data_IF_685379147574
#
_entry.id   IF_685379147574
#
_cell.length_a   1.000
_cell.length_b   1.000
_cell.length_c   1.000
_cell.angle_alpha   90.00
_cell.angle_beta   90.00
_cell.angle_gamma   90.00
#
_symmetry.space_group_name_H-M   'P 1'
#
loop_
_entity.id
_entity.type
_entity.pdbx_description
1 polymer ?
#
# COMPACT_ATOMS: atom_id res chain seq x y z
N UNK A 1 16.47 -15.51 -5.09
CA UNK A 1 15.06 -14.88 -4.30
C UNK A 1 15.88 -14.37 -3.17
N UNK A 2 15.08 -13.43 -2.73
CA UNK A 2 15.64 -13.00 -0.82
C UNK A 2 14.94 -12.90 -0.16
N UNK A 3 15.07 -13.66 1.11
CA UNK A 3 13.96 -14.04 2.10
C UNK A 3 14.37 -12.92 3.18
N UNK A 4 13.07 -12.15 3.58
CA UNK A 4 13.54 -11.24 3.78
C UNK A 4 12.22 -10.48 4.97
N UNK A 5 12.26 -10.27 6.49
CA UNK A 5 11.14 -9.68 6.52
C UNK A 5 10.56 -8.19 6.39
N UNK A 6 9.69 -7.76 5.47
CA UNK A 6 8.84 -6.83 5.13
C UNK A 6 8.89 -5.82 6.10
N UNK A 7 8.62 -5.96 7.89
CA UNK A 7 8.88 -5.02 8.91
C UNK A 7 9.88 -4.78 9.30
N UNK A 8 10.94 -5.21 8.39
CA UNK A 8 12.59 -5.02 9.04
C UNK A 8 12.46 -3.65 7.38
N UNK A 9 12.98 -2.14 7.50
CA UNK A 9 13.12 -1.56 6.74
C UNK A 9 14.40 -0.94 7.19
N UNK A 10 15.44 -0.67 5.96
CA UNK A 10 15.26 -0.69 4.61
C UNK A 10 15.67 -2.48 4.32
N UNK A 11 14.30 -2.47 3.12
CA UNK A 11 14.81 -3.96 2.36
C UNK A 11 16.15 -3.96 2.04
N UNK A 12 16.63 -5.00 1.74
CA UNK A 12 18.00 -4.99 1.30
C UNK A 12 17.58 -5.07 -0.78
N UNK A 13 17.36 -3.88 -0.95
CA UNK A 13 17.53 -3.67 -1.97
C UNK A 13 17.78 -1.99 -2.60
N UNK A 14 18.47 -1.85 -3.81
CA UNK A 14 18.51 -0.51 -3.69
C UNK A 14 17.59 0.45 -4.21
N UNK A 15 17.28 1.47 -3.61
CA UNK A 15 16.23 2.80 -4.80
C UNK A 15 15.73 2.66 -6.32
N UNK A 16 14.97 2.21 -6.11
CA UNK A 16 14.48 2.75 -7.81
C UNK A 16 14.88 1.11 -8.76
N UNK A 17 14.87 0.24 -8.04
CA UNK A 17 15.12 -1.27 -8.39
C UNK A 17 13.82 -2.12 -9.07
N UNK A 18 13.06 -1.28 -9.43
CA UNK A 18 11.79 -2.50 -9.63
C UNK A 18 10.99 -1.57 -10.35
N UNK A 19 10.21 -1.78 -11.80
CA UNK A 19 9.32 -1.77 -11.93
C UNK A 19 7.86 -1.69 -11.73
N UNK A 20 7.95 -2.99 -11.46
CA UNK A 20 6.11 -3.47 -10.60
C UNK A 20 6.77 -4.24 -9.17
N UNK A 21 5.42 -3.94 -8.27
CA UNK A 21 5.72 -4.86 -7.04
C UNK A 21 4.35 -5.13 -6.92
N UNK A 22 4.08 -6.82 -6.78
CA UNK A 22 2.69 -7.15 -6.33
C UNK A 22 2.42 -7.65 -5.01
N UNK A 23 1.51 -7.20 -4.17
CA UNK A 23 1.77 -7.71 -3.06
C UNK A 23 0.19 -8.34 -2.75
N UNK A 24 0.08 -9.73 -2.95
CA UNK A 24 -0.60 -10.14 -2.83
C UNK A 24 -1.13 -11.29 -1.33
N UNK A 25 -2.59 -10.84 -1.03
CA UNK A 25 -2.26 -10.97 0.70
C UNK A 25 -1.40 -10.82 1.46
N UNK A 26 -0.14 -10.58 1.43
CA UNK A 26 0.23 -9.44 2.53
C UNK A 26 -0.33 -8.53 3.27
N UNK A 27 -0.33 -6.82 2.90
CA UNK A 27 -0.91 -6.23 3.45
C UNK A 27 -1.64 -6.23 4.57
N UNK A 28 -2.70 -7.20 4.86
CA UNK A 28 -3.43 -7.22 5.62
C UNK A 28 -3.06 -8.01 7.41
N UNK A 29 -1.40 -8.38 7.12
CA UNK A 29 -0.88 -9.18 8.12
C UNK A 29 0.35 -7.62 8.43
N UNK A 30 0.81 -7.19 7.95
CA UNK A 30 1.48 -5.58 8.64
C UNK A 30 1.54 -5.05 10.04
N UNK A 31 2.13 -5.38 10.70
CA UNK A 31 2.03 -4.92 11.75
C UNK A 31 1.41 -3.73 12.04
N UNK A 32 0.22 -2.79 12.30
CA UNK A 32 0.11 -1.25 12.47
C UNK A 32 0.85 -0.92 13.23
N UNK A 33 1.66 -0.78 14.57
CA UNK A 33 1.82 -0.04 15.28
C UNK A 33 3.11 0.64 14.92
N UNK A 34 3.60 1.72 14.90
CA UNK A 34 4.39 2.95 14.67
C UNK A 34 4.41 2.94 13.02
N UNK A 35 2.86 3.24 12.63
CA UNK A 35 2.41 3.00 11.41
C UNK A 35 3.04 2.37 10.41
N UNK A 36 2.71 0.92 10.85
CA UNK A 36 3.60 0.55 10.30
C UNK A 36 3.09 -0.23 8.78
N UNK A 37 2.02 0.26 8.11
CA UNK A 37 1.21 -0.16 7.15
C UNK A 37 1.67 1.12 6.14
N UNK A 38 2.31 1.84 6.26
CA UNK A 38 2.30 3.71 5.59
C UNK A 38 3.99 3.58 5.36
N UNK A 39 4.32 3.18 6.56
CA UNK A 39 6.19 2.28 6.45
C UNK A 39 6.18 1.49 5.01
N UNK A 40 5.58 0.41 4.99
CA UNK A 40 5.68 -0.61 4.18
C UNK A 40 5.45 0.28 2.63
N UNK A 41 4.64 0.91 2.56
CA UNK A 41 3.92 1.94 1.60
C UNK A 41 4.95 2.55 1.18
N UNK A 42 5.85 3.34 2.32
CA UNK A 42 6.75 4.25 1.71
C UNK A 42 8.06 3.28 1.27
N UNK A 43 8.01 2.06 1.81
CA UNK A 43 9.91 1.39 0.79
C UNK A 43 9.00 0.92 -0.18
N UNK A 44 7.84 0.71 -0.58
CA UNK A 44 7.45 0.03 -1.69
C UNK A 44 8.05 1.34 -2.89
N UNK A 45 7.57 2.54 -2.14
CA UNK A 45 7.67 3.60 -3.01
C UNK A 45 9.17 3.91 -3.51
N UNK A 46 10.11 3.55 -2.21
CA UNK A 46 11.53 3.90 -2.34
C UNK A 46 12.13 2.84 -3.47
N UNK A 47 12.05 2.01 -3.63
CA UNK A 47 12.21 0.34 -4.57
C UNK A 47 11.64 0.54 -5.47
N UNK A 48 10.74 1.48 -6.10
CA UNK A 48 10.11 1.10 -7.08
C UNK A 48 10.96 2.23 -8.04
N UNK A 49 10.86 2.21 -9.08
CA UNK A 49 11.50 3.18 -10.02
C UNK A 49 10.36 3.95 -10.45
N UNK A 50 10.83 5.44 -11.01
CA UNK A 50 9.70 6.74 -11.48
C UNK A 50 8.92 5.66 -11.94
N UNK A 51 7.61 6.27 -11.91
CA UNK A 51 6.08 5.22 -12.96
C UNK A 51 6.16 3.98 -12.84
N UNK A 52 6.72 3.33 -11.58
CA UNK A 52 6.76 2.16 -11.08
C UNK A 52 5.35 1.97 -10.58
N UNK A 53 4.58 0.57 -10.58
CA UNK A 53 3.77 0.23 -10.26
C UNK A 53 3.45 -0.59 -9.11
N UNK A 54 2.47 0.10 -8.14
CA UNK A 54 2.39 -1.35 -6.95
C UNK A 54 0.63 -2.15 -6.83
N UNK A 55 0.56 -2.85 -7.25
CA UNK A 55 -0.24 -3.89 -7.46
C UNK A 55 -1.15 -4.59 -6.23
N UNK A 56 -1.44 -4.25 -5.22
CA UNK A 56 -2.04 -4.89 -4.16
C UNK A 56 -3.36 -5.55 -4.32
N UNK A 57 -3.82 -6.84 -3.39
CA UNK A 57 -4.93 -7.58 -3.42
C UNK A 57 -4.59 -7.72 -1.79
N UNK A 58 -5.83 -7.61 -0.93
CA UNK A 58 -5.92 -7.85 0.18
C UNK A 58 -7.34 -7.56 0.28
N UNK A 59 -7.92 -8.66 1.34
CA UNK A 59 -9.33 -8.92 1.76
C UNK A 59 -9.78 -7.67 2.41
N UNK A 60 -11.13 -7.13 1.73
CA UNK A 60 -12.09 -6.04 1.96
C UNK A 60 -12.26 -5.88 3.70
N UNK A 61 -12.14 -4.82 4.22
CA UNK A 61 -11.92 -5.01 5.55
C UNK A 61 -13.65 -5.04 6.16
N UNK A 62 -14.21 -5.38 5.34
CA UNK A 62 -15.52 -5.95 5.55
C UNK A 62 -15.86 -6.72 4.99
N UNK A 63 -15.28 -7.94 4.83
CA UNK A 63 -15.43 -9.23 3.66
C UNK A 63 -15.30 -10.34 4.88
N UNK A 64 -15.96 -11.35 4.79
CA UNK A 64 -15.86 -12.43 5.52
C UNK A 64 -14.54 -12.82 5.52
N UNK A 65 -13.76 -12.45 4.56
CA UNK A 65 -11.92 -13.52 4.41
C UNK A 65 -11.27 -12.45 5.29
N UNK A 66 -11.77 -11.18 5.34
CA UNK A 66 -10.93 -10.65 6.52
C UNK A 66 -11.20 -10.41 7.66
N UNK A 67 -12.98 -11.01 8.16
CA UNK A 67 -12.83 -10.98 9.81
C UNK A 67 -13.06 -12.46 10.17
N UNK A 68 -12.77 -13.50 9.47
CA UNK A 68 -12.72 -14.57 9.60
C UNK A 68 -11.11 -14.89 10.27
N UNK A 69 -10.21 -14.44 9.35
CA UNK A 69 -8.73 -14.65 10.11
C UNK A 69 -7.74 -14.16 11.07
N UNK A 70 -7.83 -14.86 12.01
CA UNK A 70 -7.59 -13.81 13.58
C UNK A 70 -6.15 -13.28 13.02
N UNK A 71 -5.27 -13.30 11.88
CA UNK A 71 -3.93 -12.72 12.45
C UNK A 71 -4.19 -11.76 11.48
N UNK A 72 -5.20 -11.12 11.08
CA UNK A 72 -5.48 -9.97 9.88
C UNK A 72 -5.68 -9.04 10.87
N UNK A 73 -4.67 -8.01 10.62
CA UNK A 73 -4.56 -6.39 11.73
C UNK A 73 -5.07 -5.18 11.15
N UNK A 74 -5.03 -5.67 9.24
CA UNK A 74 -5.26 -3.83 8.85
C UNK A 74 -6.45 -3.86 8.02
N UNK A 75 -7.86 -3.45 9.20
CA UNK A 75 -8.71 -3.67 8.03
C UNK A 75 -9.17 -2.25 7.45
N UNK A 76 -9.11 -2.54 6.23
CA UNK A 76 -8.86 -1.16 5.12
C UNK A 76 -10.24 -1.45 4.66
N UNK A 77 -10.50 -0.02 3.79
CA UNK A 77 -11.82 -0.13 2.90
C UNK A 77 -10.93 0.87 1.27
N UNK A 78 -12.17 1.16 0.97
CA UNK A 78 -11.72 2.42 -0.07
C UNK A 78 -11.36 3.61 -0.02
N UNK A 79 -11.50 4.16 1.33
CA UNK A 79 -11.15 4.96 1.92
C UNK A 79 -9.89 5.25 2.23
N UNK A 80 -9.43 3.78 2.29
CA UNK A 80 -7.76 4.05 2.81
C UNK A 80 -7.14 4.75 1.83
N UNK A 81 -7.14 4.50 0.49
CA UNK A 81 -6.15 4.92 -0.49
C UNK A 81 -6.61 6.12 -0.70
N UNK A 82 -6.95 7.23 -0.35
CA UNK A 82 -6.99 8.67 -0.26
C UNK A 82 -5.96 8.82 0.63
N UNK A 83 -5.07 8.41 1.79
CA UNK A 83 -4.28 8.65 2.33
C UNK A 83 -2.80 8.73 1.37
N UNK A 84 -3.00 8.02 0.72
CA UNK A 84 -1.78 7.82 0.06
C UNK A 84 -1.35 9.01 -1.65
N UNK A 85 -3.00 9.37 -1.75
CA UNK A 85 -2.95 9.85 -3.50
C UNK A 85 -3.52 11.75 -2.60
N UNK A 86 -2.87 12.60 -2.99
CA UNK A 86 -2.82 13.91 -3.04
C UNK A 86 -3.84 13.99 -3.67
N UNK A 87 -4.47 13.83 -5.09
CA UNK A 87 -5.43 14.08 -5.82
C UNK A 87 -6.50 13.38 -5.59
N UNK A 88 -6.92 12.55 -4.48
CA UNK A 88 -7.87 12.12 -3.89
C UNK A 88 -8.29 12.45 -2.65
N UNK A 89 -7.35 12.90 -1.46
CA UNK A 89 -7.51 13.46 -0.60
C UNK A 89 -8.35 14.62 -0.27
N UNK A 90 -8.60 15.20 -1.37
CA UNK A 90 -9.75 16.22 -0.85
C UNK A 90 -9.37 17.48 -0.09
N UNK A 91 -8.56 17.79 0.13
CA UNK A 91 -7.59 18.93 0.89
C UNK A 91 -6.71 18.17 2.26
N UNK A 92 -7.11 17.06 2.89
CA UNK A 92 -7.07 17.10 4.13
C UNK A 92 -6.41 15.72 4.42
N UNK A 93 -6.82 14.58 3.96
CA UNK A 93 -6.42 13.51 4.31
C UNK A 93 -4.81 12.87 4.33
N UNK A 94 -4.38 12.97 2.72
CA UNK A 94 -3.32 12.91 2.45
C UNK A 94 -1.71 13.55 3.80
N UNK A 95 -1.66 14.54 3.63
CA UNK A 95 -0.90 15.03 4.74
C UNK A 95 -1.07 14.64 6.72
N UNK A 96 -1.46 13.84 6.40
CA UNK A 96 -1.32 14.13 8.15
C UNK A 96 -0.77 12.67 8.85
N UNK A 97 -0.37 11.48 7.78
CA UNK A 97 0.81 10.75 7.87
C UNK A 97 2.09 11.23 7.43
N UNK A 98 2.05 12.54 6.07
CA UNK A 98 3.30 12.23 5.29
C UNK A 98 3.82 11.10 4.62
N UNK A 99 2.92 10.71 4.08
CA UNK A 99 3.07 9.21 3.63
C UNK A 99 3.52 9.90 1.94
N UNK A 100 4.50 8.96 1.03
CA UNK A 100 4.96 9.11 -0.11
C UNK A 100 3.92 9.13 -1.15
N UNK A 101 3.85 10.81 -2.09
CA UNK A 101 2.87 10.24 -2.98
C UNK A 101 2.40 9.33 -3.84
N UNK A 102 1.53 8.87 -4.16
CA UNK A 102 1.21 7.83 -5.10
C UNK A 102 -0.51 8.11 -5.96
N UNK A 103 -0.53 8.04 -7.23
CA UNK A 103 -1.61 7.83 -8.00
C UNK A 103 -2.66 6.59 -7.84
N UNK A 104 -4.09 6.54 -7.69
CA UNK A 104 -4.13 5.41 -7.67
C UNK A 104 -5.24 5.29 -8.88
N UNK A 105 -4.75 4.43 -9.75
CA UNK A 105 -5.17 4.07 -11.23
C UNK A 105 -6.25 3.08 -11.07
N UNK A 106 -6.50 2.05 -10.00
CA UNK A 106 -7.89 1.27 -10.55
C UNK A 106 -8.00 1.03 -8.81
N UNK A 107 -9.32 0.66 -8.34
CA UNK A 107 -9.96 0.35 -7.49
C UNK A 107 -10.82 -0.72 -7.49
N UNK A 108 -10.72 -1.39 -6.73
CA UNK A 108 -11.85 -2.65 -7.28
C UNK A 108 -12.12 -3.54 -6.28
N UNK A 109 -13.55 -3.81 -5.82
CA UNK A 109 -13.64 -4.61 -4.67
C UNK A 109 -14.48 -6.15 -5.66
N UNK A 110 -13.42 -7.05 -5.59
CA UNK A 110 -14.11 -7.96 -6.41
C UNK A 110 -15.35 -9.05 -5.63
N UNK A 111 -15.64 -9.66 -6.37
CA UNK A 111 -16.58 -10.38 -5.97
C UNK A 111 -15.98 -11.50 -4.58
N UNK A 112 -15.01 -11.64 -5.11
CA UNK A 112 -14.93 -13.10 -3.76
C UNK A 112 -14.27 -11.76 -2.61
N UNK A 113 -14.70 -10.71 -2.34
CA UNK A 113 -14.52 -9.87 -1.15
C UNK A 113 -12.93 -9.32 -1.24
N UNK A 114 -12.64 -9.25 -2.08
CA UNK A 114 -10.68 -8.72 -2.19
C UNK A 114 -11.10 -7.23 -2.27
N UNK A 115 -10.00 -6.07 -1.94
CA UNK A 115 -9.69 -4.93 -2.76
C UNK A 115 -8.85 -5.27 -3.44
N UNK A 116 -8.93 -4.82 -4.39
CA UNK A 116 -7.55 -5.00 -5.65
C UNK A 116 -7.55 -3.35 -6.06
N UNK A 117 -6.35 -3.34 -5.99
CA UNK A 117 -5.54 -2.20 -5.94
C UNK A 117 -4.73 -1.21 -6.61
N UNK A 118 -4.48 -1.07 -7.45
CA UNK A 118 -3.17 -0.40 -8.24
C UNK A 118 -2.44 0.84 -7.98
N UNK A 119 -1.91 0.79 -7.74
CA UNK A 119 -1.08 2.73 -7.95
C UNK A 119 0.06 2.75 -8.37
N UNK A 120 0.50 4.03 -8.75
CA UNK A 120 1.76 4.54 -9.59
C UNK A 120 2.54 5.48 -8.67
N UNK A 121 3.87 5.06 -8.69
CA UNK A 121 4.48 5.79 -8.07
C UNK A 121 4.33 7.16 -8.70
N UNK A 122 4.20 8.51 -7.80
CA UNK A 122 4.34 9.56 -8.37
C UNK A 122 5.71 10.13 -8.15
N UNK A 123 6.15 10.82 -9.14
CA UNK A 123 7.91 12.13 -8.51
C UNK A 123 7.50 12.67 -7.01
N UNK A 124 8.51 12.64 -6.58
CA UNK A 124 8.42 13.92 -5.59
C UNK A 124 7.59 14.87 -5.51
N UNK A 125 6.97 15.12 -4.38
CA UNK A 125 5.91 16.21 -3.65
C UNK A 125 6.36 17.36 -4.33
N UNK A 126 7.03 17.77 -5.10
CA UNK A 126 7.17 19.39 -4.99
C UNK A 126 6.81 20.19 -6.09
N UNK A 127 5.53 20.11 -6.26
CA UNK A 127 4.27 20.55 -7.40
C UNK A 127 3.26 20.02 -7.05
#
# INVERSE_FOLDING_TARGET
DIVHDLEEIPWPLPDGCCSLIMASHIMEHINPARFGFVRVMDECWRVLQPEGQLAIVMPHGRSSGYLQDPTHVNQRNEATWAYFDPDLAGGGLYGIYHPKPWKVESLVWSPEGNMEVLLRKRGPSNG
#
